data_IF_954663131379
#
_entry.id   IF_954663131379
#
_cell.length_a   1.000
_cell.length_b   1.000
_cell.length_c   1.000
_cell.angle_alpha   90.00
_cell.angle_beta   90.00
_cell.angle_gamma   90.00
#
_symmetry.space_group_name_H-M   'P 1'
#
loop_
_entity.id
_entity.type
_entity.pdbx_description
1 polymer ?
#
# COMPACT_ATOMS: atom_id res chain seq x y z
N UNK A 1 -6.39 -15.60 3.89
CA UNK A 1 -6.95 -13.85 4.28
C UNK A 1 -6.39 -13.28 3.04
N UNK A 2 -4.80 -13.27 2.61
CA UNK A 2 -4.16 -11.88 2.02
C UNK A 2 -3.85 -12.72 0.53
N UNK A 3 -4.55 -14.06 0.20
CA UNK A 3 -4.64 -14.71 -1.07
C UNK A 3 -5.82 -16.16 -1.29
N UNK A 4 -5.89 -16.00 -2.19
CA UNK A 4 -7.21 -17.42 -2.41
C UNK A 4 -6.27 -17.45 -3.92
N UNK A 5 -6.39 -18.84 -4.43
CA UNK A 5 -5.92 -19.52 -5.12
C UNK A 5 -7.31 -19.78 -6.64
N UNK A 6 -8.65 -18.95 -5.81
CA UNK A 6 -9.95 -18.97 -6.88
C UNK A 6 -9.27 -18.19 -7.90
N UNK A 7 -8.28 -17.01 -7.61
CA UNK A 7 -8.63 -15.64 -8.22
C UNK A 7 -6.97 -15.43 -8.47
N UNK A 8 -6.39 -16.38 -8.10
CA UNK A 8 -5.03 -15.33 -7.87
C UNK A 8 -4.29 -17.06 -8.46
N UNK A 9 -3.35 -16.67 -9.58
CA UNK A 9 -2.56 -18.07 -9.81
C UNK A 9 -1.36 -18.23 -8.73
N UNK A 10 -0.27 -19.29 -8.38
CA UNK A 10 0.76 -19.77 -7.56
C UNK A 10 2.02 -18.30 -7.57
N UNK A 11 2.69 -18.16 -9.12
CA UNK A 11 3.26 -17.03 -9.39
C UNK A 11 2.66 -15.90 -8.76
N UNK A 12 1.64 -15.08 -8.93
CA UNK A 12 0.96 -14.05 -8.24
C UNK A 12 1.04 -13.92 -6.84
N UNK A 13 1.19 -14.99 -6.31
CA UNK A 13 1.17 -14.97 -4.76
C UNK A 13 2.33 -14.76 -4.21
N UNK A 14 3.34 -15.13 -4.61
CA UNK A 14 4.68 -15.14 -4.98
C UNK A 14 5.30 -13.51 -5.15
N UNK A 15 4.28 -12.89 -6.05
CA UNK A 15 5.06 -11.69 -6.52
C UNK A 15 4.17 -10.99 -5.67
N UNK A 16 3.05 -10.67 -4.99
CA UNK A 16 2.51 -10.26 -3.61
C UNK A 16 2.86 -10.02 -2.68
N UNK A 17 3.78 -10.99 -2.41
CA UNK A 17 3.89 -11.64 -0.56
C UNK A 17 5.31 -10.60 -0.56
N UNK A 18 6.25 -10.40 -2.04
CA UNK A 18 7.59 -9.78 -2.06
C UNK A 18 6.81 -8.28 -2.11
N UNK A 19 6.10 -7.85 -3.10
CA UNK A 19 5.73 -6.58 -2.66
C UNK A 19 4.92 -5.97 -1.59
N UNK A 20 3.87 -7.04 -0.44
CA UNK A 20 4.20 -6.30 0.40
C UNK A 20 4.77 -6.05 1.67
N UNK A 21 6.21 -6.58 1.77
CA UNK A 21 7.39 -6.27 2.55
C UNK A 21 8.20 -5.13 1.60
N UNK A 22 8.23 -4.79 0.25
CA UNK A 22 9.09 -4.46 -0.45
C UNK A 22 7.98 -3.01 0.19
N UNK A 23 7.06 -2.80 0.04
CA UNK A 23 6.09 -1.60 0.12
C UNK A 23 6.62 -0.87 1.64
N UNK A 24 7.32 -1.56 2.97
CA UNK A 24 7.57 -1.16 4.12
C UNK A 24 8.87 -0.93 3.61
N UNK A 25 9.96 -0.98 3.05
CA UNK A 25 11.23 -0.09 2.32
C UNK A 25 10.82 0.86 1.58
N UNK A 26 9.97 0.60 0.70
CA UNK A 26 9.56 2.12 0.29
C UNK A 26 9.21 3.19 1.17
N UNK A 27 8.62 2.74 1.92
CA UNK A 27 7.66 3.90 2.59
C UNK A 27 8.91 4.87 3.73
N UNK A 28 10.25 3.92 4.05
CA UNK A 28 11.29 4.52 4.82
C UNK A 28 12.12 5.57 3.91
N UNK A 29 11.92 5.37 2.21
CA UNK A 29 12.66 5.79 1.53
C UNK A 29 13.91 4.76 1.43
N UNK A 30 13.42 3.40 1.51
CA UNK A 30 15.11 2.85 1.65
C UNK A 30 15.21 2.30 0.49
N UNK A 31 16.34 1.47 0.54
CA UNK A 31 17.01 0.47 -0.79
C UNK A 31 16.37 -1.20 -0.12
N UNK A 32 16.25 -1.85 -0.50
CA UNK A 32 16.01 -3.31 -0.29
C UNK A 32 17.43 -3.87 -1.02
N UNK A 33 17.93 -4.98 -0.41
CA UNK A 33 18.85 -5.76 -0.01
C UNK A 33 19.08 -7.01 0.04
N UNK A 34 18.33 -7.69 1.14
CA UNK A 34 18.53 -9.25 1.23
C UNK A 34 16.84 -9.30 2.12
N UNK A 35 16.64 -10.55 1.85
CA UNK A 35 15.50 -11.34 2.32
C UNK A 35 15.46 -12.91 3.28
N UNK A 36 15.10 -13.17 4.07
CA UNK A 36 14.69 -14.71 4.77
C UNK A 36 13.18 -15.08 4.45
N UNK A 37 13.36 -16.36 4.31
CA UNK A 37 11.77 -17.01 3.56
C UNK A 37 11.55 -17.79 4.54
N UNK A 38 10.29 -18.47 5.08
CA UNK A 38 9.99 -19.58 5.84
C UNK A 38 8.26 -19.53 5.33
N UNK A 39 8.29 -20.70 5.09
CA UNK A 39 6.97 -21.65 4.67
C UNK A 39 6.77 -22.85 5.28
N UNK A 40 5.54 -22.05 6.14
CA UNK A 40 4.78 -23.88 6.76
C UNK A 40 3.51 -24.49 5.60
N UNK A 41 3.68 -25.40 5.25
CA UNK A 41 3.10 -25.85 4.15
C UNK A 41 2.85 -27.47 4.17
N UNK A 42 0.85 -27.31 4.21
CA UNK A 42 0.37 -28.48 3.78
C UNK A 42 1.05 -29.88 3.38
N UNK A 43 1.22 -30.83 3.93
CA UNK A 43 1.51 -32.16 3.67
C UNK A 43 1.63 -32.81 2.41
N UNK A 44 0.19 -32.11 1.21
CA UNK A 44 -0.14 -32.90 0.26
C UNK A 44 -0.41 -31.79 -0.76
N UNK A 45 -0.15 -30.57 -0.48
CA UNK A 45 0.49 -29.63 -1.33
C UNK A 45 1.13 -30.10 -2.08
N UNK A 46 0.90 -29.62 -3.47
CA UNK A 46 1.75 -29.85 -4.63
C UNK A 46 3.16 -29.09 -4.79
N UNK A 47 4.11 -29.74 -4.86
CA UNK A 47 5.33 -29.31 -5.15
C UNK A 47 5.57 -27.94 -6.12
N UNK A 48 4.35 -28.43 -7.11
CA UNK A 48 4.88 -26.81 -8.77
C UNK A 48 3.94 -25.83 -8.22
N UNK A 49 3.33 -26.28 -7.14
CA UNK A 49 2.15 -24.19 -6.63
C UNK A 49 3.26 -23.89 -6.07
N UNK A 50 4.22 -24.35 -5.14
CA UNK A 50 5.30 -23.44 -4.24
C UNK A 50 6.48 -23.14 -5.31
N UNK A 51 6.95 -24.23 -6.07
CA UNK A 51 7.74 -23.62 -7.54
C UNK A 51 7.55 -22.36 -7.79
N UNK A 52 5.87 -22.23 -8.08
CA UNK A 52 5.46 -21.15 -8.88
C UNK A 52 5.38 -19.61 -8.21
N UNK A 53 5.16 -19.71 -6.73
CA UNK A 53 5.57 -18.98 -5.98
C UNK A 53 6.73 -18.08 -5.79
N UNK A 54 7.82 -19.43 -5.92
CA UNK A 54 9.28 -19.04 -5.73
C UNK A 54 9.54 -17.98 -6.77
N UNK A 55 9.36 -18.53 -7.92
CA UNK A 55 9.36 -18.09 -9.44
C UNK A 55 8.41 -16.52 -9.26
N UNK A 56 7.65 -16.16 -8.95
CA UNK A 56 7.08 -15.00 -8.29
C UNK A 56 8.14 -14.31 -7.39
N UNK A 57 8.38 -15.04 -6.42
CA UNK A 57 9.46 -14.38 -5.14
C UNK A 57 10.73 -14.11 -5.76
N UNK A 58 11.28 -14.61 -6.97
CA UNK A 58 12.39 -14.46 -8.08
C UNK A 58 12.73 -13.34 -8.91
N UNK A 59 11.43 -13.17 -9.22
CA UNK A 59 11.19 -12.00 -9.93
C UNK A 59 11.27 -11.08 -9.09
N UNK A 60 10.40 -10.45 -8.18
CA UNK A 60 10.95 -9.19 -7.84
C UNK A 60 12.61 -9.16 -7.00
N UNK A 61 12.50 -10.51 -6.31
CA UNK A 61 14.14 -10.45 -6.25
C UNK A 61 15.44 -9.92 -7.20
N UNK A 62 15.10 -10.53 -8.55
CA UNK A 62 15.93 -10.24 -9.54
C UNK A 62 15.52 -8.43 -9.91
N UNK A 63 14.22 -8.22 -10.11
CA UNK A 63 13.55 -6.43 -10.20
C UNK A 63 14.78 -5.66 -9.14
N UNK A 64 14.48 -5.72 -7.92
CA UNK A 64 15.02 -5.09 -7.02
C UNK A 64 16.86 -5.83 -6.63
N UNK A 65 17.25 -6.52 -7.02
CA UNK A 65 18.55 -7.32 -6.73
C UNK A 65 18.77 -7.37 -4.99
N UNK A 66 17.59 -8.02 -5.01
CA UNK A 66 17.55 -8.69 -3.65
C UNK A 66 18.23 -10.15 -3.39
N UNK A 67 19.11 -10.35 -2.30
CA UNK A 67 19.90 -11.33 -1.97
C UNK A 67 18.85 -12.15 -1.51
N UNK A 68 18.65 -13.44 -1.32
CA UNK A 68 17.96 -14.54 -0.49
C UNK A 68 18.99 -15.00 0.17
N UNK A 69 19.17 -14.60 1.74
CA UNK A 69 20.22 -15.56 1.93
C UNK A 69 19.60 -16.82 3.24
N UNK A 70 18.42 -17.16 2.80
CA UNK A 70 18.03 -18.43 3.32
C UNK A 70 16.62 -18.36 3.43
N UNK A 71 15.92 -19.31 4.55
CA UNK A 71 14.84 -19.95 4.83
C UNK A 71 14.93 -20.83 5.66
N UNK A 72 13.16 -21.33 5.65
CA UNK A 72 13.02 -22.50 6.27
C UNK A 72 11.85 -23.41 5.73
N UNK A 73 11.47 -24.67 5.31
CA UNK A 73 10.35 -24.87 5.29
C UNK A 73 9.53 -26.06 6.27
N UNK A 74 8.79 -26.13 6.74
CA UNK A 74 8.22 -26.74 7.84
C UNK A 74 6.85 -27.42 7.43
N UNK A 75 6.44 -28.65 7.49
CA UNK A 75 5.40 -29.12 7.80
C UNK A 75 3.83 -28.45 8.56
N UNK A 76 2.67 -27.81 7.89
CA UNK A 76 2.06 -27.57 9.13
C UNK A 76 0.46 -28.52 8.74
N UNK A 77 -0.13 -28.93 9.61
CA UNK A 77 -1.89 -29.29 9.43
C UNK A 77 -2.85 -28.15 8.88
N UNK A 78 -2.09 -27.09 9.31
CA UNK A 78 -3.18 -25.92 8.56
C UNK A 78 -2.88 -25.19 7.50
N UNK A 79 -3.46 -23.85 6.82
CA UNK A 79 -3.17 -23.41 6.21
C UNK A 79 -1.79 -23.03 5.30
N UNK A 80 -1.29 -23.28 4.42
CA UNK A 80 -0.13 -22.60 3.76
C UNK A 80 0.05 -21.08 3.99
N UNK A 81 1.42 -20.77 4.82
CA UNK A 81 1.96 -19.98 5.22
C UNK A 81 3.31 -19.68 4.79
N UNK A 82 2.90 -18.11 4.29
CA UNK A 82 4.50 -17.71 4.07
C UNK A 82 4.90 -16.14 5.51
N UNK A 83 6.22 -16.50 5.50
CA UNK A 83 6.88 -15.28 5.81
C UNK A 83 8.01 -14.59 5.19
N UNK A 84 7.96 -13.94 5.21
CA UNK A 84 9.14 -12.63 4.37
C UNK A 84 9.85 -12.21 5.88
N UNK A 85 10.89 -12.10 5.65
CA UNK A 85 11.39 -10.70 6.59
C UNK A 85 12.83 -9.92 5.22
N UNK A 86 12.10 -9.00 5.06
CA UNK A 86 13.06 -8.14 4.08
C UNK A 86 14.26 -6.82 5.09
N UNK A 87 15.02 -6.84 4.68
CA UNK A 87 16.43 -6.03 5.27
C UNK A 87 16.72 -4.63 4.30
N UNK A 88 16.42 -3.66 4.66
CA UNK A 88 16.97 -2.79 3.47
C UNK A 88 18.06 -1.79 4.27
N UNK A 89 18.54 -0.67 3.31
CA UNK A 89 19.49 0.47 3.60
C UNK A 89 18.74 1.55 3.69
N UNK A 90 19.03 2.66 4.31
CA UNK A 90 19.05 4.08 4.08
C UNK A 90 20.22 4.69 4.69
N UNK A 91 20.64 5.90 4.15
CA UNK A 91 21.74 6.45 4.68
C UNK A 91 21.60 7.16 6.04
N UNK A 92 22.56 6.77 6.75
CA UNK A 92 22.09 7.41 8.81
C UNK A 92 21.72 8.70 8.65
N UNK A 93 20.88 8.35 9.26
CA UNK A 93 19.79 9.70 9.80
C UNK A 93 18.57 10.16 9.21
N UNK A 94 18.56 9.08 7.74
CA UNK A 94 17.70 9.59 6.73
C UNK A 94 16.35 9.44 6.35
N UNK A 95 16.02 8.02 7.22
CA UNK A 95 14.92 7.41 7.17
C UNK A 95 13.96 8.14 7.59
N UNK A 96 12.76 8.10 6.69
CA UNK A 96 11.33 9.31 6.74
C UNK A 96 10.50 8.07 7.67
N UNK A 97 9.90 8.81 8.03
CA UNK A 97 9.17 7.74 9.61
C UNK A 97 7.48 8.13 9.51
N UNK A 98 6.74 7.88 9.61
CA UNK A 98 5.60 8.36 10.04
C UNK A 98 5.20 9.08 11.13
N UNK A 99 5.98 9.73 11.77
CA UNK A 99 6.09 11.08 12.69
C UNK A 99 7.27 11.99 12.11
N UNK A 100 6.56 13.14 11.90
CA UNK A 100 7.36 14.43 11.86
C UNK A 100 6.60 15.43 10.49
N UNK A 101 4.89 15.21 10.32
CA UNK A 101 4.29 15.91 9.97
C UNK A 101 4.02 17.10 10.55
N UNK A 102 4.28 18.21 9.88
CA UNK A 102 4.48 19.61 10.60
C UNK A 102 3.20 20.52 9.64
N UNK A 103 2.43 21.32 10.38
CA UNK A 103 1.57 22.33 10.14
C UNK A 103 1.80 22.86 9.14
N UNK A 104 0.64 23.01 7.96
CA UNK A 104 1.10 23.78 6.84
C UNK A 104 2.07 22.94 5.95
N UNK A 105 2.38 21.63 6.28
CA UNK A 105 2.89 20.77 4.90
C UNK A 105 1.42 20.18 4.06
N UNK A 106 1.75 19.78 2.75
CA UNK A 106 1.36 19.69 2.15
C UNK A 106 1.20 18.00 2.49
N UNK A 107 -0.42 17.33 1.77
CA UNK A 107 -0.26 15.54 1.96
C UNK A 107 0.12 15.24 0.64
N UNK A 108 0.50 14.57 0.28
CA UNK A 108 0.32 13.38 -1.08
C UNK A 108 0.54 12.18 -1.43
N UNK A 109 0.26 11.39 -2.12
CA UNK A 109 0.09 10.52 -2.36
C UNK A 109 1.12 9.42 -3.75
N UNK A 110 1.52 8.15 -4.34
CA UNK A 110 1.22 7.94 -5.12
C UNK A 110 0.88 7.58 -5.95
N UNK A 111 0.37 7.55 -7.14
CA UNK A 111 -0.84 6.38 -8.00
C UNK A 111 -2.25 6.57 -7.52
N UNK A 112 -2.91 5.62 -8.19
CA UNK A 112 -3.71 5.43 -7.85
C UNK A 112 -4.11 4.78 -6.48
N UNK A 113 -4.89 4.95 -5.71
CA UNK A 113 -5.72 4.34 -4.69
C UNK A 113 -7.30 3.45 -4.68
N UNK A 114 -7.49 2.65 -3.71
CA UNK A 114 -8.46 2.01 -3.69
C UNK A 114 -8.19 0.94 -5.21
N UNK A 115 -7.10 1.19 -5.35
CA UNK A 115 -7.14 -0.10 -6.77
C UNK A 115 -6.99 -1.33 -6.88
N UNK A 116 -6.34 -1.91 -5.54
CA UNK A 116 -6.34 -3.14 -5.09
C UNK A 116 -7.52 -3.73 -4.63
N UNK A 117 -8.37 -2.75 -3.93
CA UNK A 117 -9.57 -3.34 -3.70
C UNK A 117 -10.55 -3.35 -4.49
N UNK A 118 -10.51 -2.12 -5.50
CA UNK A 118 -11.39 -2.58 -6.36
C UNK A 118 -11.40 -3.81 -7.59
N UNK A 119 -10.16 -4.21 -7.89
CA UNK A 119 -9.33 -5.19 -8.33
C UNK A 119 -10.24 -6.87 -7.80
N UNK A 120 -10.27 -6.69 -6.53
CA UNK A 120 -10.61 -7.73 -5.88
C UNK A 120 -11.99 -7.91 -4.92
N UNK A 121 -12.67 -6.93 -5.43
CA UNK A 121 -14.26 -6.64 -5.78
C UNK A 121 -14.64 -7.36 -6.89
N UNK A 122 -13.78 -7.16 -8.22
CA UNK A 122 -14.34 -7.56 -9.65
C UNK A 122 -13.97 -8.92 -9.30
N UNK A 123 -12.52 -9.43 -8.92
CA UNK A 123 -12.20 -10.82 -8.74
C UNK A 123 -13.10 -11.83 -7.71
N UNK A 124 -13.85 -11.32 -6.63
CA UNK A 124 -14.49 -11.78 -6.36
C UNK A 124 -16.22 -11.95 -6.54
N UNK A 125 -16.91 -11.29 -7.64
CA UNK A 125 -17.83 -11.20 -8.32
C UNK A 125 -17.74 -11.70 -9.44
N UNK A 126 -16.75 -12.26 -10.10
CA UNK A 126 -16.17 -12.68 -11.31
C UNK A 126 -16.66 -11.63 -12.57
N UNK A 127 -16.50 -10.52 -12.16
CA UNK A 127 -16.90 -9.36 -13.55
C UNK A 127 -15.99 -9.49 -14.45
N UNK A 128 -16.50 -9.43 -15.37
CA UNK A 128 -15.86 -9.00 -16.89
C UNK A 128 -15.25 -7.62 -16.61
N UNK A 129 -14.18 -7.09 -17.47
CA UNK A 129 -13.65 -5.76 -17.46
C UNK A 129 -12.57 -5.69 -15.89
N UNK A 130 -12.38 -4.65 -16.07
CA UNK A 130 -11.85 -4.61 -14.67
C UNK A 130 -10.20 -4.76 -14.81
N UNK A 131 -9.28 -4.99 -16.02
CA UNK A 131 -8.48 -5.97 -15.63
C UNK A 131 -6.98 -5.05 -15.26
N UNK A 132 -7.33 -3.88 -15.76
CA UNK A 132 -6.33 -3.13 -14.82
C UNK A 132 -6.17 -3.49 -13.15
N UNK A 133 -7.55 -2.78 -13.04
CA UNK A 133 -7.75 -3.20 -11.21
C UNK A 133 -7.29 -5.11 -10.54
N UNK A 134 -7.48 -5.84 -11.53
CA UNK A 134 -7.66 -6.64 -11.17
C UNK A 134 -6.09 -7.44 -10.78
N UNK A 135 -5.27 -6.61 -12.31
CA UNK A 135 -3.73 -7.09 -12.27
C UNK A 135 -3.01 -6.29 -10.49
N UNK A 136 -3.70 -4.98 -10.61
CA UNK A 136 -3.36 -4.58 -9.42
C UNK A 136 -3.24 -4.62 -8.21
N UNK A 137 -4.50 -5.36 -8.23
CA UNK A 137 -4.47 -6.56 -6.61
C UNK A 137 -3.72 -7.82 -6.86
N UNK A 138 -3.59 -8.40 -7.88
CA UNK A 138 -2.97 -9.75 -8.00
C UNK A 138 -1.28 -9.59 -8.05
N UNK A 139 -0.98 -8.34 -8.70
CA UNK A 139 0.60 -7.59 -9.67
C UNK A 139 0.77 -6.09 -8.80
N UNK A 140 0.55 -6.06 -7.81
CA UNK A 140 0.67 -4.26 -7.07
C UNK A 140 2.17 -4.39 -7.38
N UNK A 141 2.14 -3.03 -7.05
CA UNK A 141 3.63 -2.34 -7.59
C UNK A 141 4.09 -1.32 -6.58
N UNK A 142 5.39 -2.42 -5.49
CA UNK A 142 6.35 -1.12 -4.45
C UNK A 142 6.49 -0.12 -5.16
N UNK A 143 6.59 1.12 -3.89
CA UNK A 143 7.21 2.73 -4.62
C UNK A 143 8.57 2.55 -4.46
N UNK A 144 9.50 1.95 -4.74
CA UNK A 144 11.15 1.51 -4.03
C UNK A 144 11.33 3.14 -4.91
N UNK A 145 11.50 2.77 -5.67
CA UNK A 145 12.00 4.40 -6.54
C UNK A 145 11.61 5.60 -6.57
N UNK A 146 10.17 6.12 -6.09
CA UNK A 146 9.38 7.07 -5.51
C UNK A 146 9.41 7.41 -4.43
N UNK A 147 9.81 6.23 -2.93
CA UNK A 147 10.24 6.24 -1.79
C UNK A 147 11.41 6.94 -1.82
N UNK A 148 12.51 6.64 -2.54
CA UNK A 148 13.95 6.70 -2.47
C UNK A 148 13.79 8.52 -2.96
N UNK A 149 12.94 9.32 -3.77
CA UNK A 149 13.01 9.83 -4.47
C UNK A 149 12.39 10.93 -3.24
N UNK A 150 11.55 10.98 -2.59
CA UNK A 150 10.86 11.51 -1.80
C UNK A 150 11.31 11.74 -0.45
N UNK A 151 11.82 10.82 -0.27
CA UNK A 151 13.20 11.13 1.35
C UNK A 151 14.42 11.99 0.53
N UNK A 152 14.77 11.61 -0.31
CA UNK A 152 15.85 12.69 -0.95
C UNK A 152 15.23 14.30 -1.33
N UNK A 153 14.41 14.63 -1.46
CA UNK A 153 13.55 15.23 -1.32
C UNK A 153 13.61 16.05 0.09
N UNK A 154 13.28 15.55 0.95
CA UNK A 154 13.10 15.49 2.41
C UNK A 154 11.39 15.92 2.40
N UNK A 155 10.97 14.99 2.52
CA UNK A 155 9.78 14.98 2.71
C UNK A 155 9.47 14.65 4.55
N UNK A 156 8.82 15.25 5.26
CA UNK A 156 8.25 15.47 6.35
C UNK A 156 8.04 13.68 7.03
N UNK A 157 7.45 13.57 6.46
CA UNK A 157 6.92 11.92 7.17
C UNK A 157 5.95 11.16 5.70
N UNK A 158 6.11 9.68 5.85
CA UNK A 158 5.83 8.67 4.87
C UNK A 158 5.39 7.57 5.74
N UNK A 159 4.30 6.64 5.10
CA UNK A 159 3.94 5.55 5.03
C UNK A 159 3.22 4.86 3.83
N UNK A 160 3.34 3.31 4.02
CA UNK A 160 2.61 3.00 2.29
C UNK A 160 1.14 2.97 2.71
N UNK A 161 0.53 2.28 1.79
CA UNK A 161 -1.06 2.44 2.37
C UNK A 161 -1.27 0.54 2.28
N UNK A 162 -1.33 0.10 3.00
CA UNK A 162 -1.46 -1.55 3.72
C UNK A 162 -3.24 -1.40 3.77
N UNK A 163 -3.29 -0.54 4.28
CA UNK A 163 -4.16 -0.53 5.28
C UNK A 163 -5.52 0.09 5.08
N UNK A 164 -5.35 0.89 3.93
CA UNK A 164 -6.53 1.94 3.17
C UNK A 164 -6.03 3.40 3.87
N UNK A 165 -6.15 4.27 2.72
CA UNK A 165 -5.58 5.47 2.76
C UNK A 165 -5.96 6.53 4.57
N UNK A 166 -7.29 5.87 4.71
CA UNK A 166 -7.70 6.50 5.80
C UNK A 166 -7.44 6.09 7.20
N UNK A 167 -7.22 4.73 7.18
CA UNK A 167 -5.88 4.21 8.17
C UNK A 167 -4.44 4.79 8.37
N UNK A 168 -3.93 4.97 7.15
CA UNK A 168 -2.40 5.47 7.06
C UNK A 168 -2.27 7.29 7.46
N UNK A 169 -3.50 7.98 6.75
CA UNK A 169 -3.43 9.01 7.61
C UNK A 169 -3.26 9.25 8.66
N UNK A 170 -4.69 8.49 9.40
CA UNK A 170 -4.31 8.40 11.32
C UNK A 170 -3.65 8.40 11.65
N UNK A 171 -2.65 7.62 11.28
CA UNK A 171 -1.52 6.82 11.59
C UNK A 171 -0.19 8.07 12.04
N UNK A 172 0.17 8.65 10.71
CA UNK A 172 0.35 9.95 10.37
C UNK A 172 0.47 11.10 11.20
N UNK A 173 -0.93 10.79 11.36
CA UNK A 173 -1.50 12.63 12.14
C UNK A 173 -1.42 11.87 13.66
N UNK A 174 -1.51 10.21 14.19
CA UNK A 174 -1.65 10.25 15.57
C UNK A 174 0.33 10.70 15.96
N UNK A 175 1.15 9.73 15.12
CA UNK A 175 2.33 10.00 15.20
C UNK A 175 2.95 11.38 15.22
N UNK A 176 2.43 12.07 14.75
CA UNK A 176 3.29 13.71 14.63
C UNK A 176 2.14 14.52 15.16
N UNK A 177 1.23 14.00 15.88
CA UNK A 177 0.01 14.81 16.80
C UNK A 177 -0.23 15.98 16.44
N UNK A 178 -1.01 16.12 14.99
CA UNK A 178 -1.61 16.67 14.01
C UNK A 178 -2.90 16.79 13.79
N UNK A 179 -3.33 17.62 13.25
CA UNK A 179 -4.89 16.72 12.02
C UNK A 179 -4.14 17.00 11.05
N UNK A 180 -5.09 16.17 9.95
CA UNK A 180 -4.94 16.40 8.40
C UNK A 180 -6.33 16.36 7.63
N UNK A 181 -6.30 17.73 6.94
CA UNK A 181 -7.84 17.58 6.21
C UNK A 181 -7.04 17.70 4.74
N UNK A 182 -8.04 16.66 4.01
CA UNK A 182 -7.77 15.92 2.35
C UNK A 182 -9.06 16.73 1.93
N UNK A 183 -8.87 16.71 0.35
CA UNK A 183 -9.78 16.73 -0.04
C UNK A 183 -10.64 15.36 -1.20
N UNK A 184 -11.55 15.64 -1.12
CA UNK A 184 -12.02 13.57 -1.68
C UNK A 184 -11.65 14.55 -3.22
N UNK A 185 -12.11 15.14 -3.83
CA UNK A 185 -12.11 15.41 -5.31
C UNK A 185 -10.45 15.29 -5.63
N UNK A 186 -9.70 15.58 -4.52
CA UNK A 186 -8.16 15.42 -4.97
C UNK A 186 -7.74 13.96 -5.34
N UNK A 187 -8.28 13.12 -4.22
CA UNK A 187 -8.16 11.21 -4.49
C UNK A 187 -7.78 11.03 -5.78
N UNK A 188 -7.14 10.47 -6.41
CA UNK A 188 -6.93 9.56 -7.42
C UNK A 188 -7.42 8.71 -7.66
N UNK A 189 -8.81 8.54 -8.58
CA UNK A 189 -9.37 7.05 -8.51
C UNK A 189 -9.33 6.91 -10.08
N UNK A 190 -8.86 5.65 -10.06
CA UNK A 190 -8.91 4.87 -11.45
C UNK A 190 -10.72 4.37 -11.91
N UNK A 191 -10.34 4.35 -13.26
CA UNK A 191 -12.19 4.52 -14.03
C UNK A 191 -12.48 3.52 -13.73
N UNK A 192 -12.34 2.45 -13.73
CA UNK A 192 -12.51 1.15 -13.17
C UNK A 192 -12.97 1.06 -11.39
N UNK A 193 -12.83 2.10 -11.07
CA UNK A 193 -13.22 2.40 -9.19
C UNK A 193 -14.69 2.90 -9.47
N UNK A 194 -14.64 3.91 -10.43
CA UNK A 194 -16.08 4.44 -10.28
C UNK A 194 -17.12 3.70 -11.07
N UNK A 195 -16.36 2.50 -12.25
CA UNK A 195 -17.46 1.36 -13.03
C UNK A 195 -17.95 0.49 -11.81
N UNK A 196 -17.06 -0.14 -11.29
CA UNK A 196 -17.15 -1.31 -9.96
C UNK A 196 -18.29 -0.66 -8.53
N UNK A 197 -17.90 1.11 -8.80
CA UNK A 197 -18.48 1.26 -7.10
C UNK A 197 -20.21 1.80 -7.70
N UNK A 198 -19.95 1.94 -9.22
CA UNK A 198 -21.91 2.06 -9.63
C UNK A 198 -22.33 0.93 -9.77
N UNK A 199 -21.81 -0.01 -10.37
CA UNK A 199 -22.33 -1.35 -10.84
C UNK A 199 -22.78 -2.04 -9.10
N UNK A 200 -21.79 -1.90 -7.74
CA UNK A 200 -22.30 -2.33 -6.32
C UNK A 200 -23.10 -1.58 -6.02
N UNK A 201 -23.24 -0.14 -6.64
CA UNK A 201 -24.07 0.82 -5.51
C UNK A 201 -23.67 0.83 -4.69
N UNK A 202 -21.84 1.79 -4.21
CA UNK A 202 -20.52 1.80 -3.78
C UNK A 202 -20.51 3.31 -3.65
N UNK A 203 -19.44 4.19 -2.72
CA UNK A 203 -19.04 5.18 -3.22
C UNK A 203 -17.66 4.72 -3.29
N UNK A 204 -16.95 5.55 -4.60
CA UNK A 204 -16.13 4.90 -5.02
C UNK A 204 -14.22 5.54 -4.22
N UNK A 205 -15.21 6.49 -3.86
CA UNK A 205 -14.20 7.03 -2.53
C UNK A 205 -13.69 6.12 -1.11
N UNK A 206 -14.74 5.05 -0.89
CA UNK A 206 -14.44 3.56 0.13
C UNK A 206 -13.82 3.02 -0.30
N UNK A 207 -13.62 2.60 -1.49
CA UNK A 207 -12.35 1.51 -1.83
C UNK A 207 -10.95 2.24 -1.19
N UNK A 208 -10.72 3.56 -1.56
CA UNK A 208 -9.10 4.38 -1.31
C UNK A 208 -8.91 4.20 0.04
N UNK A 209 -10.22 5.11 0.99
CA UNK A 209 -10.23 5.50 2.66
C UNK A 209 -10.15 4.03 3.16
N UNK A 210 -10.99 2.75 3.21
CA UNK A 210 -10.85 1.30 4.06
C UNK A 210 -10.68 0.02 2.57
N UNK A 211 -10.13 0.78 1.73
CA UNK A 211 -9.23 -0.75 0.74
C UNK A 211 -8.17 -0.86 0.87
N UNK A 212 -7.50 -2.05 1.30
CA UNK A 212 -6.11 -2.15 1.72
C UNK A 212 -5.42 -2.60 0.54
N UNK A 213 -3.96 -2.48 0.89
CA UNK A 213 -3.12 -3.38 0.00
C UNK A 213 -2.94 -2.59 -1.68
N UNK A 214 -2.98 -1.31 -1.66
CA UNK A 214 -2.66 -0.90 -2.77
C UNK A 214 -1.06 -0.23 -3.28
N UNK A 215 -0.49 -0.53 -1.24
CA UNK A 215 1.35 -0.69 -1.66
C UNK A 215 1.73 0.85 -2.37
N UNK A 216 1.07 1.59 -2.33
CA UNK A 216 0.90 2.82 -2.84
C UNK A 216 1.78 3.75 -1.46
N UNK A 217 2.09 5.02 -1.65
CA UNK A 217 2.64 5.78 -0.54
C UNK A 217 2.15 7.17 -0.19
N UNK A 218 1.80 7.38 1.34
CA UNK A 218 1.04 8.47 1.59
C UNK A 218 2.57 9.53 2.16
N UNK A 219 2.48 10.68 2.08
CA UNK A 219 3.51 11.32 2.79
C UNK A 219 3.13 12.99 2.89
N UNK A 220 3.94 13.52 4.21
CA UNK A 220 3.86 15.28 4.36
C UNK A 220 5.35 15.92 3.28
N UNK A 221 5.12 16.93 3.11
CA UNK A 221 5.72 17.38 2.59
C UNK A 221 5.67 19.04 2.71
N UNK A 222 6.74 20.04 3.06
CA UNK A 222 6.62 21.33 3.18
C UNK A 222 6.55 21.99 1.91
N UNK A 223 5.36 23.30 2.39
CA UNK A 223 5.10 23.73 0.97
C UNK A 223 5.76 24.13 -0.23
N UNK A 224 7.13 24.55 -0.15
CA UNK A 224 8.36 24.91 -0.43
C UNK A 224 8.81 23.61 -1.59
N UNK A 225 8.68 22.05 -1.23
CA UNK A 225 9.01 21.07 -1.79
C UNK A 225 7.75 21.24 -3.39
N UNK A 226 6.14 21.66 -3.51
CA UNK A 226 5.52 21.74 -3.98
C UNK A 226 5.71 21.67 -5.27
N UNK A 227 6.86 22.52 -6.21
CA UNK A 227 6.89 22.58 -7.66
C UNK A 227 8.00 21.28 -8.01
N UNK A 228 8.58 21.11 -6.83
CA UNK A 228 9.48 19.58 -7.54
C UNK A 228 8.09 18.14 -7.08
N UNK A 229 7.54 18.43 -6.51
CA UNK A 229 6.48 17.36 -6.34
C UNK A 229 5.68 16.58 -7.77
N UNK A 230 5.31 17.95 -8.08
CA UNK A 230 4.19 18.25 -9.16
C UNK A 230 5.36 17.42 -10.47
N UNK A 231 6.31 17.75 -10.41
CA UNK A 231 7.65 17.29 -11.68
C UNK A 231 7.57 16.03 -11.33
N UNK A 232 7.13 15.02 -9.93
CA UNK A 232 7.33 13.62 -10.72
C UNK A 232 6.04 13.31 -10.91
N UNK A 233 6.12 12.26 -11.68
CA UNK A 233 5.19 11.62 -12.06
C UNK A 233 4.83 10.63 -11.09
N UNK A 234 3.67 10.68 -11.05
CA UNK A 234 2.66 9.85 -10.26
C UNK A 234 2.12 10.11 -8.82
N UNK A 235 2.85 11.20 -8.77
CA UNK A 235 2.38 12.30 -7.52
C UNK A 235 0.99 13.32 -7.50
N UNK A 236 0.57 13.12 -6.84
CA UNK A 236 -1.12 13.51 -6.55
C UNK A 236 -0.96 14.63 -5.06
N UNK A 237 -1.50 15.73 -5.10
CA UNK A 237 -1.48 16.73 -3.98
C UNK A 237 -3.19 16.41 -3.99
N UNK A 238 -3.30 16.12 -2.10
CA UNK A 238 -4.78 15.49 -1.64
C UNK A 238 -5.13 16.47 -0.34
N UNK A 239 -4.46 17.36 -0.25
CA UNK A 239 -5.02 18.01 1.17
C UNK A 239 -3.44 18.58 1.65
N UNK A 240 -3.67 18.98 2.99
CA UNK A 240 -2.74 19.56 4.04
C UNK A 240 -2.97 18.90 5.72
N UNK A 241 -1.74 19.24 6.37
CA UNK A 241 -1.77 19.23 8.05
C UNK A 241 -2.42 20.42 8.29
N UNK A 242 -2.69 20.49 9.32
CA UNK A 242 -3.79 21.74 10.17
C UNK A 242 -3.60 21.73 11.32
N UNK A 243 -3.62 22.37 12.06
CA UNK A 243 -3.59 22.75 13.80
C UNK A 243 -4.82 21.44 14.09
N UNK A 244 -4.55 21.44 15.28
CA UNK A 244 -5.46 20.55 15.56
C UNK A 244 -4.89 19.02 16.43
N UNK A 245 -6.27 18.71 17.37
CA UNK A 245 -5.58 17.20 17.85
C UNK A 245 -5.55 16.26 17.11
N UNK A 246 -5.16 14.98 17.19
CA UNK A 246 -4.61 14.17 16.26
C UNK A 246 -5.93 13.28 15.48
N UNK A 247 -6.09 13.87 14.35
CA UNK A 247 -7.34 13.25 13.69
C UNK A 247 -7.22 13.72 12.09
N UNK A 248 -8.16 12.71 11.51
CA UNK A 248 -8.52 13.17 9.93
C UNK A 248 -9.35 13.42 8.98
N UNK A 249 -9.65 14.68 8.96
CA UNK A 249 -11.05 15.12 8.06
C UNK A 249 -10.85 14.90 6.68
N UNK A 250 -12.16 15.06 5.70
CA UNK A 250 -12.03 15.16 4.65
C UNK A 250 -12.97 16.23 4.22
N UNK A 251 -13.06 17.22 3.59
CA UNK A 251 -14.20 17.97 2.28
C UNK A 251 -14.34 17.37 1.39
N UNK A 252 -15.75 16.59 1.59
CA UNK A 252 -16.10 15.63 0.38
C UNK A 252 -17.16 16.54 -0.96
N UNK A 253 -17.51 15.83 -1.90
CA UNK A 253 -17.41 17.05 -3.17
C UNK A 253 -19.10 18.04 -2.69
N UNK A 254 -19.77 17.25 -1.55
CA UNK A 254 -20.85 18.62 -1.47
C UNK A 254 -20.36 19.51 -0.45
N UNK A 255 -18.79 19.80 -0.13
CA UNK A 255 -18.22 21.00 0.47
C UNK A 255 -18.38 20.68 2.52
N UNK A 256 -19.10 19.37 3.03
CA UNK A 256 -19.18 19.22 3.64
C UNK A 256 -17.95 18.30 4.40
N UNK A 257 -17.79 18.62 5.55
CA UNK A 257 -16.70 18.12 6.32
C UNK A 257 -16.94 16.73 7.18
N UNK A 258 -16.01 15.34 6.87
CA UNK A 258 -16.67 14.49 7.28
C UNK A 258 -15.14 13.82 8.25
N UNK A 259 -15.37 13.39 9.15
CA UNK A 259 -13.89 12.27 10.19
C UNK A 259 -13.51 11.22 9.43
N UNK A 260 -12.90 10.91 9.20
CA UNK A 260 -12.13 9.49 8.43
C UNK A 260 -11.90 8.60 9.50
N UNK A 261 -12.68 7.79 10.13
CA UNK A 261 -11.84 7.44 11.18
C UNK A 261 -11.07 6.00 10.46
N UNK A 262 -10.09 5.43 11.32
CA UNK A 262 -9.15 4.28 10.58
C UNK A 262 -9.79 3.07 11.22
N UNK A 263 -10.46 2.23 9.57
CA UNK A 263 -11.54 1.38 9.98
C UNK A 263 -10.64 0.57 8.47
N UNK A 264 -9.24 0.51 8.85
CA UNK A 264 -8.58 -0.57 8.15
C UNK A 264 -9.26 -1.53 8.40
N UNK A 265 -8.43 -3.18 7.63
CA UNK A 265 -8.70 -4.23 8.35
C UNK A 265 -8.13 -4.59 9.21
N UNK A 266 -8.58 -5.28 9.95
CA UNK A 266 -8.91 -5.51 11.26
C UNK A 266 -8.45 -7.47 11.19
N UNK A 267 -7.49 -7.82 11.47
CA UNK A 267 -8.01 -9.69 11.72
C UNK A 267 -8.45 -10.27 12.97
N UNK A 268 -8.49 -9.10 14.03
CA UNK A 268 -9.82 -9.42 15.51
C UNK A 268 -10.40 -9.29 15.49
N UNK A 269 -11.15 -8.29 14.97
CA UNK A 269 -12.60 -7.68 14.48
C UNK A 269 -13.19 -9.27 14.39
N UNK A 270 -14.28 -9.55 15.69
CA UNK A 270 -15.08 -10.22 15.70
C UNK A 270 -16.59 -9.83 14.15
N UNK A 271 -16.62 -10.45 13.48
CA UNK A 271 -17.70 -10.08 12.57
C UNK A 271 -19.16 -10.20 12.81
#
# INVERSE_FOLDING_TARGET
VHFSFHYMMPYDVGYRLMTANLSDIAAMGGNPKQIVLSVAAPQHIDTKILDEIYRGIKAQCQRYKLNILGGDTVRTEGPLVWTVTIIGEVPKGTAVMRSGAQVGDVVGITNYVGYAATGLGALSYNLEGYDMTKIGHQRPDPQIELGEQLRQLGVHSMNDISDGLGSELNEIASASNVSILVEESAIPLHEETYALAKHLQTKPVDYALYGGEDFQLVFTAPKSLVPKLENLAGITLIGEVVTGPPKVEMVTQDRTIKTIEAKGYNHFHES
#
